data_IF_654201396626
#
_entry.id   IF_654201396626
#
_cell.length_a   1.000
_cell.length_b   1.000
_cell.length_c   1.000
_cell.angle_alpha   90.00
_cell.angle_beta   90.00
_cell.angle_gamma   90.00
#
_symmetry.space_group_name_H-M   'P 1'
#
loop_
_entity.id
_entity.type
_entity.pdbx_description
1 polymer ?
#
# COMPACT_ATOMS: atom_id res chain seq x y z
N UNK A 1 -48.06 -75.08 -32.61
CA UNK A 1 -47.18 -74.41 -31.71
C UNK A 1 -46.42 -74.09 -31.82
N UNK A 2 -46.47 -72.58 -32.07
CA UNK A 2 -45.79 -71.64 -32.75
C UNK A 2 -44.74 -70.69 -32.04
N UNK A 3 -43.64 -70.93 -31.99
CA UNK A 3 -42.84 -70.02 -31.15
C UNK A 3 -42.06 -68.43 -31.79
N UNK A 4 -42.59 -67.71 -30.80
CA UNK A 4 -41.97 -66.31 -31.47
C UNK A 4 -41.44 -65.53 -30.36
N UNK A 5 -40.38 -65.63 -31.30
CA UNK A 5 -38.85 -64.83 -30.83
C UNK A 5 -38.97 -63.53 -31.23
N UNK A 6 -38.92 -62.64 -29.67
CA UNK A 6 -39.15 -61.17 -30.15
C UNK A 6 -37.63 -60.65 -30.33
N UNK A 7 -37.11 -60.10 -31.21
CA UNK A 7 -35.55 -59.72 -31.68
C UNK A 7 -35.78 -58.21 -30.73
N UNK A 8 -35.38 -58.10 -29.26
CA UNK A 8 -34.80 -56.95 -29.23
C UNK A 8 -34.01 -55.89 -30.02
N UNK A 9 -34.33 -54.50 -30.44
CA UNK A 9 -33.28 -54.20 -31.13
C UNK A 9 -32.25 -53.25 -30.89
N UNK A 10 -31.21 -53.54 -31.13
CA UNK A 10 -29.73 -52.96 -31.26
C UNK A 10 -29.73 -51.76 -30.94
N UNK A 11 -31.15 -51.15 -31.21
CA UNK A 11 -30.66 -49.53 -31.70
C UNK A 11 -31.52 -48.30 -30.19
N UNK A 12 -31.37 -49.56 -29.06
CA UNK A 12 -32.03 -49.03 -28.21
C UNK A 12 -30.64 -48.39 -27.11
N UNK A 13 -29.76 -49.38 -27.24
CA UNK A 13 -28.61 -49.20 -26.57
C UNK A 13 -27.48 -48.06 -26.53
N UNK A 14 -27.47 -47.86 -28.14
CA UNK A 14 -26.65 -46.97 -28.70
C UNK A 14 -26.84 -45.04 -28.27
N UNK A 15 -28.57 -45.31 -28.04
CA UNK A 15 -29.33 -43.96 -27.54
C UNK A 15 -28.51 -43.74 -26.41
N UNK A 16 -28.44 -44.24 -25.56
CA UNK A 16 -28.26 -44.48 -23.90
C UNK A 16 -27.22 -44.12 -23.51
N UNK A 17 -26.00 -44.70 -24.11
CA UNK A 17 -24.43 -44.68 -24.28
C UNK A 17 -24.43 -43.23 -24.85
N UNK A 18 -24.76 -42.51 -25.82
CA UNK A 18 -24.12 -41.23 -26.01
C UNK A 18 -24.96 -40.14 -24.88
N UNK A 19 -25.76 -40.47 -24.60
CA UNK A 19 -26.75 -39.27 -23.14
C UNK A 19 -25.73 -39.40 -22.01
N UNK A 20 -24.95 -40.66 -21.85
CA UNK A 20 -24.19 -40.63 -20.32
C UNK A 20 -23.15 -39.85 -20.77
N UNK A 21 -22.70 -39.69 -21.89
CA UNK A 21 -21.08 -39.11 -22.24
C UNK A 21 -21.24 -37.50 -22.36
N UNK A 22 -22.43 -37.37 -22.47
CA UNK A 22 -22.81 -35.62 -23.04
C UNK A 22 -22.77 -34.76 -21.41
N UNK A 23 -23.38 -35.80 -20.48
CA UNK A 23 -23.25 -35.15 -18.81
C UNK A 23 -22.04 -35.21 -18.10
N UNK A 24 -20.77 -35.93 -18.43
CA UNK A 24 -19.77 -35.90 -18.15
C UNK A 24 -19.02 -34.71 -18.31
N UNK A 25 -19.14 -34.12 -19.43
CA UNK A 25 -18.32 -32.84 -20.11
C UNK A 25 -18.60 -31.52 -19.87
N UNK A 26 -19.34 -31.70 -18.32
CA UNK A 26 -19.76 -29.90 -17.71
C UNK A 26 -19.51 -30.17 -15.80
N UNK A 27 -18.73 -30.74 -15.55
CA UNK A 27 -17.65 -30.17 -14.78
C UNK A 27 -16.59 -28.81 -15.26
N UNK A 28 -17.73 -27.89 -14.98
CA UNK A 28 -17.32 -26.51 -15.12
C UNK A 28 -16.34 -26.54 -13.84
N UNK A 29 -14.70 -26.75 -14.29
CA UNK A 29 -14.09 -26.39 -13.10
C UNK A 29 -14.35 -24.92 -12.75
N UNK A 30 -14.32 -24.14 -11.70
CA UNK A 30 -14.92 -23.25 -11.32
C UNK A 30 -13.11 -23.14 -11.05
N UNK A 31 -12.80 -22.08 -12.00
CA UNK A 31 -11.35 -21.63 -11.15
C UNK A 31 -11.13 -21.12 -10.11
N UNK A 32 -10.27 -21.50 -8.92
CA UNK A 32 -9.99 -20.92 -7.72
C UNK A 32 -9.41 -19.90 -7.74
N UNK A 33 -9.71 -18.52 -6.93
CA UNK A 33 -9.12 -17.71 -6.90
C UNK A 33 -7.71 -17.48 -6.95
N UNK A 34 -6.71 -18.42 -6.29
CA UNK A 34 -5.22 -18.79 -6.60
C UNK A 34 -5.20 -19.33 -7.89
N UNK A 35 -5.84 -20.05 -9.02
CA UNK A 35 -5.78 -20.66 -10.32
C UNK A 35 -5.71 -19.10 -11.13
N UNK A 36 -6.88 -17.84 -10.98
CA UNK A 36 -7.02 -17.21 -12.02
C UNK A 36 -5.19 -15.94 -11.40
N UNK A 37 -5.42 -16.04 -10.26
CA UNK A 37 -4.03 -14.87 -9.47
C UNK A 37 -2.74 -15.52 -9.82
N UNK A 38 -2.47 -16.76 -10.06
CA UNK A 38 -1.08 -17.26 -10.13
C UNK A 38 -1.13 -17.86 -11.89
N UNK A 39 -2.13 -17.49 -12.13
CA UNK A 39 -2.02 -17.71 -14.19
C UNK A 39 -0.83 -16.49 -14.38
N UNK A 40 0.25 -17.82 -15.37
CA UNK A 40 0.67 -16.83 -16.19
C UNK A 40 0.45 -17.32 -18.01
N UNK A 41 0.09 -17.93 -18.15
CA UNK A 41 -0.39 -18.59 -19.73
C UNK A 41 -0.55 -17.15 -20.67
N UNK A 42 0.40 -17.51 -22.02
CA UNK A 42 -0.16 -16.70 -23.09
C UNK A 42 -1.61 -15.95 -22.89
N UNK A 43 -2.60 -16.73 -22.90
CA UNK A 43 -4.36 -16.04 -22.71
C UNK A 43 -4.64 -15.66 -21.45
N UNK A 44 -3.23 -15.39 -20.22
CA UNK A 44 -4.06 -14.50 -19.43
C UNK A 44 -4.67 -13.50 -19.36
N UNK A 45 -4.81 -12.53 -20.14
CA UNK A 45 -5.13 -11.27 -20.55
C UNK A 45 -6.25 -11.29 -20.74
N UNK A 46 -6.60 -12.38 -21.70
CA UNK A 46 -7.94 -12.58 -22.20
C UNK A 46 -9.37 -13.34 -21.48
N UNK A 47 -8.37 -14.45 -20.68
CA UNK A 47 -8.95 -14.82 -19.87
C UNK A 47 -9.75 -14.10 -18.39
N UNK A 48 -8.87 -13.06 -18.02
CA UNK A 48 -8.74 -12.10 -17.31
C UNK A 48 -10.53 -11.34 -17.69
N UNK A 49 -10.04 -10.96 -18.97
CA UNK A 49 -10.98 -9.86 -19.65
C UNK A 49 -12.93 -10.51 -19.62
N UNK A 50 -12.60 -11.73 -19.90
CA UNK A 50 -13.94 -12.83 -19.91
C UNK A 50 -14.01 -12.81 -18.42
N UNK A 51 -13.34 -13.18 -17.60
CA UNK A 51 -14.06 -13.28 -16.25
C UNK A 51 -14.22 -11.91 -15.97
N UNK A 52 -13.60 -11.09 -15.69
CA UNK A 52 -14.21 -9.75 -15.27
C UNK A 52 -15.65 -9.20 -15.83
N UNK A 53 -16.06 -9.34 -17.27
CA UNK A 53 -16.94 -8.98 -17.70
C UNK A 53 -18.29 -9.84 -17.04
N UNK A 54 -17.84 -10.89 -16.89
CA UNK A 54 -19.00 -11.30 -15.62
C UNK A 54 -19.44 -11.00 -14.12
N UNK A 55 -17.25 -10.71 -13.65
CA UNK A 55 -18.28 -10.14 -12.53
C UNK A 55 -18.58 -8.61 -12.27
N UNK A 56 -18.41 -7.84 -13.24
CA UNK A 56 -18.56 -6.42 -13.52
C UNK A 56 -18.12 -5.27 -12.60
N UNK A 57 -17.20 -5.79 -11.30
CA UNK A 57 -17.02 -4.89 -10.82
C UNK A 57 -15.74 -5.49 -9.66
N UNK A 58 -14.87 -4.33 -8.91
CA UNK A 58 -13.93 -4.69 -7.96
C UNK A 58 -14.06 -3.63 -6.50
N UNK A 59 -13.92 -4.69 -5.61
CA UNK A 59 -13.67 -3.84 -4.37
C UNK A 59 -12.33 -3.47 -3.90
N UNK A 60 -12.18 -2.32 -3.78
CA UNK A 60 -10.93 -1.93 -3.13
C UNK A 60 -11.04 -0.80 -2.02
N UNK A 61 -10.23 -1.74 -1.29
CA UNK A 61 -10.19 -1.28 0.47
C UNK A 61 -8.79 -0.58 0.35
N UNK A 62 -8.23 0.66 0.50
CA UNK A 62 -7.38 2.05 0.49
C UNK A 62 -7.15 3.04 1.40
N UNK A 63 -5.54 3.06 1.56
CA UNK A 63 -5.49 4.68 2.76
C UNK A 63 -5.14 5.20 1.55
N UNK A 64 -5.03 5.35 0.57
CA UNK A 64 -4.73 6.15 -0.54
C UNK A 64 -5.83 7.97 -0.32
N UNK A 65 -5.54 8.95 -0.82
CA UNK A 65 -6.51 9.97 -0.35
C UNK A 65 -7.67 9.57 -2.08
N UNK A 66 -8.80 10.20 -1.78
CA UNK A 66 -9.67 9.73 -2.72
C UNK A 66 -9.63 10.74 -3.71
N UNK A 67 -10.38 11.78 -3.63
CA UNK A 67 -9.95 12.86 -4.99
C UNK A 67 -8.76 13.42 -5.66
N UNK A 68 -7.76 12.62 -5.02
CA UNK A 68 -6.25 13.01 -5.42
C UNK A 68 -6.03 12.01 -6.21
N UNK A 69 -6.18 10.64 -5.82
CA UNK A 69 -5.43 9.53 -6.50
C UNK A 69 -6.63 8.10 -6.59
N UNK A 70 -7.07 8.10 -5.71
CA UNK A 70 -8.16 7.22 -5.75
C UNK A 70 -9.14 7.27 -6.82
N UNK A 71 -9.66 8.31 -7.53
CA UNK A 71 -11.04 8.53 -8.10
C UNK A 71 -9.99 8.90 -9.22
N UNK A 72 -9.06 9.53 -9.76
CA UNK A 72 -8.08 9.34 -10.93
C UNK A 72 -7.61 8.42 -11.34
N UNK A 73 -7.24 6.91 -10.49
CA UNK A 73 -6.98 5.83 -10.66
C UNK A 73 -8.23 4.74 -11.22
N UNK A 74 -9.59 4.84 -10.28
CA UNK A 74 -10.93 4.55 -10.73
C UNK A 74 -10.83 4.94 -12.08
N UNK A 75 -11.35 6.14 -12.57
CA UNK A 75 -11.55 6.76 -13.81
C UNK A 75 -10.92 6.05 -15.28
N UNK A 76 -9.09 5.79 -14.99
CA UNK A 76 -8.09 5.58 -15.58
C UNK A 76 -8.53 4.11 -16.09
N UNK A 77 -8.62 3.44 -15.05
CA UNK A 77 -9.18 1.85 -15.21
C UNK A 77 -10.16 1.68 -15.71
N UNK A 78 -11.58 2.54 -15.33
CA UNK A 78 -12.96 1.79 -16.12
C UNK A 78 -13.32 2.28 -17.22
N UNK A 79 -11.91 3.63 -17.90
CA UNK A 79 -11.94 4.09 -19.10
C UNK A 79 -11.48 2.95 -19.91
N UNK A 80 -10.16 1.89 -19.56
CA UNK A 80 -9.57 0.67 -20.22
C UNK A 80 -10.86 -0.31 -20.44
N UNK A 81 -11.26 -0.65 -19.14
CA UNK A 81 -12.28 -2.10 -18.71
C UNK A 81 -13.57 -1.28 -18.33
N UNK A 82 -14.35 -0.21 -19.04
CA UNK A 82 -15.45 0.02 -18.91
C UNK A 82 -16.85 -0.94 -18.60
N UNK A 83 -16.39 -2.36 -18.52
CA UNK A 83 -17.11 -3.24 -17.89
C UNK A 83 -16.98 -3.68 -16.37
N UNK A 84 -16.36 -3.13 -16.09
CA UNK A 84 -15.63 -3.08 -14.27
C UNK A 84 -15.82 -1.79 -14.03
N UNK A 85 -16.93 -1.75 -12.78
CA UNK A 85 -16.85 -0.57 -11.81
C UNK A 85 -16.07 -0.81 -10.40
N UNK A 86 -15.12 0.25 -10.05
CA UNK A 86 -13.99 -0.08 -9.12
C UNK A 86 -15.19 1.02 -7.98
N UNK A 87 -15.43 0.10 -6.99
CA UNK A 87 -15.79 0.67 -5.89
C UNK A 87 -14.39 0.48 -4.49
N UNK A 88 -14.74 1.38 -3.66
CA UNK A 88 -13.99 1.30 -2.62
C UNK A 88 -14.39 1.93 -1.30
N UNK A 89 -13.57 1.53 -0.55
CA UNK A 89 -13.47 1.97 1.37
C UNK A 89 -12.15 2.38 1.58
N UNK A 90 -12.37 3.54 1.93
CA UNK A 90 -11.52 4.45 2.72
C UNK A 90 -10.94 4.36 4.39
N UNK A 91 -9.66 3.70 4.35
CA UNK A 91 -9.58 3.98 5.87
C UNK A 91 -7.44 4.20 6.08
N UNK A 92 -7.36 4.05 7.51
CA UNK A 92 -5.96 4.42 7.66
C UNK A 92 -5.77 2.56 7.63
N UNK A 93 -4.52 1.97 7.91
CA UNK A 93 -3.71 0.63 7.55
C UNK A 93 -4.83 -0.08 8.97
N UNK A 94 -5.02 0.12 10.19
CA UNK A 94 -5.54 -0.45 11.05
C UNK A 94 -7.09 -0.81 10.91
N UNK A 95 -7.79 0.40 10.37
CA UNK A 95 -9.16 0.48 10.09
C UNK A 95 -9.24 -0.58 8.72
N UNK A 96 -8.58 -0.67 7.91
CA UNK A 96 -8.51 -1.69 6.39
C UNK A 96 -8.17 -3.23 7.04
N UNK A 97 -7.38 -3.43 8.18
CA UNK A 97 -7.29 -4.76 8.08
C UNK A 97 -8.20 -4.96 9.05
N UNK A 98 -8.77 -4.11 10.04
CA UNK A 98 -9.93 -4.40 11.38
C UNK A 98 -11.34 -4.75 10.55
N UNK A 99 -11.42 -4.25 9.13
CA UNK A 99 -12.89 -4.52 8.76
C UNK A 99 -12.62 -6.06 8.00
N UNK A 100 -11.11 -5.77 6.95
CA UNK A 100 -10.97 -7.43 6.55
C UNK A 100 -11.43 -8.38 7.74
N UNK A 101 -10.91 -8.57 8.89
CA UNK A 101 -10.78 -9.53 9.62
C UNK A 101 -12.14 -9.63 10.12
N UNK A 102 -12.89 -8.59 10.27
CA UNK A 102 -14.20 -8.87 10.89
C UNK A 102 -15.02 -9.58 9.48
N UNK A 103 -15.14 -9.36 8.52
CA UNK A 103 -15.40 -9.87 7.36
C UNK A 103 -15.11 -11.12 7.19
N UNK A 104 -13.85 -11.44 7.13
CA UNK A 104 -13.67 -13.24 7.32
C UNK A 104 -13.99 -13.65 8.20
N UNK A 105 -14.04 -13.61 9.36
CA UNK A 105 -14.92 -13.75 10.58
C UNK A 105 -15.84 -14.40 10.39
N UNK A 106 -16.61 -13.51 9.67
CA UNK A 106 -17.83 -13.61 9.60
C UNK A 106 -18.46 -14.23 8.43
N UNK A 107 -17.19 -14.52 7.90
CA UNK A 107 -17.41 -15.56 6.52
C UNK A 107 -18.46 -15.03 5.19
N UNK A 108 -17.86 -13.26 5.70
CA UNK A 108 -18.64 -12.36 4.19
C UNK A 108 -17.16 -12.02 3.86
N UNK A 109 -17.19 -12.27 2.52
CA UNK A 109 -15.91 -11.72 1.62
C UNK A 109 -16.22 -10.79 0.73
N UNK A 110 -16.08 -9.62 1.09
CA UNK A 110 -16.12 -8.13 0.51
C UNK A 110 -14.92 -7.51 -0.57
N UNK A 111 -13.68 -7.30 0.08
CA UNK A 111 -12.67 -7.19 -0.11
C UNK A 111 -12.74 -8.05 -1.80
N UNK A 112 -11.75 -7.32 -2.04
CA UNK A 112 -11.20 -8.05 -3.70
C UNK A 112 -9.25 -7.77 -3.41
N UNK A 113 -9.09 -6.18 -3.27
CA UNK A 113 -7.84 -5.34 -3.19
C UNK A 113 -7.87 -5.09 -2.19
N UNK A 114 -6.58 -5.02 -1.17
CA UNK A 114 -6.37 -4.31 0.00
C UNK A 114 -4.85 -3.57 -0.16
N UNK A 115 -5.17 -2.48 -0.34
CA UNK A 115 -3.81 -1.35 -0.09
C UNK A 115 -3.37 -0.51 0.97
N UNK A 116 -2.29 -0.61 1.36
CA UNK A 116 -2.04 0.50 2.72
C UNK A 116 -0.69 -0.04 3.13
N UNK A 117 0.08 1.00 3.57
CA UNK A 117 1.46 0.49 4.77
C UNK A 117 1.72 -0.38 5.27
N UNK A 118 0.78 -1.00 6.00
CA UNK A 118 0.74 -1.54 7.03
C UNK A 118 -0.51 -2.69 6.97
N UNK A 119 -1.37 -2.45 6.17
CA UNK A 119 -2.91 -3.05 5.83
C UNK A 119 -2.72 -4.49 5.52
N UNK A 120 -1.55 -4.60 4.13
CA UNK A 120 -1.90 -5.62 3.50
C UNK A 120 -0.56 -6.64 4.73
N UNK A 121 0.25 -6.48 5.37
CA UNK A 121 0.89 -7.25 6.39
C UNK A 121 0.12 -7.97 7.33
N UNK A 122 -0.75 -7.24 7.83
CA UNK A 122 -1.66 -7.13 9.13
C UNK A 122 -2.46 -8.49 8.28
N UNK A 123 -3.37 -8.42 7.34
CA UNK A 123 -3.97 -9.22 6.23
C UNK A 123 -3.59 -10.27 6.19
N UNK A 124 -2.17 -10.05 5.50
CA UNK A 124 -1.52 -11.36 5.51
C UNK A 124 -0.78 -12.24 6.42
N UNK A 125 -0.97 -11.69 7.42
CA UNK A 125 -0.70 -12.39 9.12
C UNK A 125 -1.60 -13.29 9.49
N UNK A 126 -2.95 -12.77 9.17
CA UNK A 126 -3.78 -13.16 9.09
C UNK A 126 -4.52 -14.67 8.51
N UNK A 127 -3.67 -14.44 7.60
CA UNK A 127 -3.54 -15.70 6.42
C UNK A 127 -4.57 -15.00 5.40
N UNK A 128 -5.53 -14.08 5.30
CA UNK A 128 -6.35 -13.79 4.48
C UNK A 128 -5.59 -13.00 2.98
N UNK A 129 -4.35 -12.99 2.86
CA UNK A 129 -4.03 -12.77 1.43
C UNK A 129 -3.64 -13.98 0.18
N UNK A 130 -3.72 -13.60 -0.33
CA UNK A 130 -3.23 -14.73 -1.68
C UNK A 130 -2.37 -14.24 -2.20
N UNK A 131 -1.34 -15.02 -2.82
CA UNK A 131 -0.49 -14.97 -3.52
C UNK A 131 -0.92 -14.63 -4.78
N UNK A 132 -0.23 -13.99 -5.77
CA UNK A 132 -0.05 -13.14 -7.15
C UNK A 132 0.61 -12.88 -8.26
N UNK A 133 0.40 -13.28 -9.38
CA UNK A 133 1.29 -13.02 -10.73
C UNK A 133 0.70 -11.60 -10.86
N UNK A 134 1.98 -10.71 -11.35
CA UNK A 134 1.70 -9.50 -12.43
C UNK A 134 2.79 -9.75 -13.20
N UNK A 135 3.04 -9.53 -14.41
CA UNK A 135 3.93 -9.38 -15.48
C UNK A 135 4.75 -8.05 -15.14
N UNK A 136 3.86 -7.09 -14.47
CA UNK A 136 4.64 -5.90 -14.11
C UNK A 136 5.80 -5.55 -13.31
N UNK A 137 5.43 -6.89 -12.07
CA UNK A 137 6.37 -6.95 -11.03
C UNK A 137 7.95 -7.17 -11.28
N UNK A 138 8.28 -7.92 -13.13
CA UNK A 138 9.48 -8.13 -13.37
C UNK A 138 10.15 -6.74 -13.15
N UNK A 139 9.88 -5.75 -13.70
CA UNK A 139 10.11 -4.49 -13.92
C UNK A 139 10.90 -3.91 -12.77
N UNK A 140 9.74 -4.53 -11.22
CA UNK A 140 9.90 -3.84 -9.89
C UNK A 140 11.36 -3.90 -8.84
N UNK A 141 12.11 -3.04 -8.61
CA UNK A 141 13.30 -3.39 -7.96
C UNK A 141 12.89 -4.33 -6.39
N UNK A 142 13.86 -5.05 -5.94
CA UNK A 142 13.75 -5.98 -4.49
C UNK A 142 12.47 -5.43 -3.92
N UNK A 143 12.95 -4.36 -3.13
CA UNK A 143 12.31 -3.77 -2.38
C UNK A 143 11.02 -3.05 -2.20
N UNK A 144 10.33 -2.50 -3.61
CA UNK A 144 9.43 -2.63 -3.72
C UNK A 144 8.07 -3.81 -4.37
N UNK A 145 8.85 -4.58 -4.07
CA UNK A 145 7.61 -6.25 -4.53
C UNK A 145 8.05 -7.23 -3.32
N UNK A 146 6.89 -8.16 -2.81
CA UNK A 146 7.35 -9.09 -2.27
C UNK A 146 8.19 -10.40 -2.81
N UNK A 147 9.05 -11.35 -2.06
CA UNK A 147 9.44 -12.07 -2.76
C UNK A 147 8.69 -13.40 -2.63
N UNK A 148 7.71 -12.85 -1.68
CA UNK A 148 6.53 -14.75 -1.57
C UNK A 148 5.76 -14.36 -2.84
N UNK A 149 5.32 -12.66 -2.99
CA UNK A 149 4.25 -12.85 -4.37
C UNK A 149 2.70 -12.20 -3.20
N UNK A 150 2.72 -11.73 -2.39
CA UNK A 150 1.87 -11.29 -1.49
C UNK A 150 1.24 -10.16 -1.81
N UNK A 151 2.01 -9.25 -2.13
CA UNK A 151 2.63 -7.59 -2.43
C UNK A 151 3.04 -7.01 -4.00
N UNK A 152 2.87 -5.67 -3.94
CA UNK A 152 3.72 -4.91 -5.05
C UNK A 152 3.51 -3.87 -4.25
N UNK A 153 4.26 -2.97 -4.63
CA UNK A 153 3.99 -1.20 -4.58
C UNK A 153 3.63 -0.50 -5.28
N UNK A 154 2.85 0.06 -5.01
CA UNK A 154 2.25 1.31 -5.64
C UNK A 154 2.85 2.71 -5.80
N UNK A 155 3.28 3.07 -4.27
CA UNK A 155 3.73 4.33 -4.28
C UNK A 155 5.26 3.94 -2.93
N UNK A 156 5.71 5.05 -3.08
CA UNK A 156 6.78 5.17 -2.05
C UNK A 156 6.58 6.51 -1.12
N UNK A 157 6.71 6.83 -0.04
CA UNK A 157 6.78 7.90 0.94
C UNK A 157 7.82 8.07 1.60
N UNK A 158 8.12 9.25 1.59
CA UNK A 158 9.74 9.85 2.26
C UNK A 158 9.43 10.44 3.55
N UNK A 159 9.40 10.01 4.64
CA UNK A 159 9.53 10.89 5.38
C UNK A 159 10.29 11.90 6.30
N UNK A 160 10.04 13.06 6.18
CA UNK A 160 11.52 14.30 6.21
C UNK A 160 10.68 15.40 7.28
N UNK A 161 11.36 16.40 8.12
CA UNK A 161 11.62 17.46 8.75
C UNK A 161 10.14 18.33 7.34
N UNK A 162 9.20 18.71 8.27
CA UNK A 162 8.64 20.10 7.35
C UNK A 162 8.86 21.58 8.52
N UNK A 163 8.83 22.29 7.91
CA UNK A 163 9.08 23.52 8.51
C UNK A 163 8.55 24.89 7.94
N UNK A 164 7.98 25.52 9.00
CA UNK A 164 7.35 27.34 8.21
C UNK A 164 8.89 28.09 8.32
N UNK A 165 8.45 28.34 6.87
CA UNK A 165 9.24 28.96 6.21
C UNK A 165 9.42 30.73 6.60
N UNK A 166 8.66 31.04 7.34
CA UNK A 166 8.67 32.39 8.25
C UNK A 166 9.04 32.05 9.48
N UNK A 167 9.52 31.16 9.98
CA UNK A 167 9.99 30.80 11.35
C UNK A 167 11.28 30.49 11.57
N UNK A 168 11.34 29.69 10.49
CA UNK A 168 12.99 29.12 10.31
C UNK A 168 13.68 28.85 8.95
N UNK A 169 14.72 30.28 8.77
CA UNK A 169 16.23 30.23 7.75
C UNK A 169 16.23 28.83 7.56
N UNK A 170 16.53 28.42 6.11
CA UNK A 170 17.00 27.27 5.81
C UNK A 170 18.27 26.87 6.04
N UNK A 171 19.12 28.10 6.75
CA UNK A 171 20.46 27.74 6.96
C UNK A 171 20.41 27.51 8.46
N UNK A 172 19.37 27.71 9.34
CA UNK A 172 19.59 27.06 10.63
C UNK A 172 18.80 25.78 10.78
N UNK A 173 18.09 24.93 9.59
CA UNK A 173 17.70 23.78 10.14
C UNK A 173 18.53 22.69 10.48
N UNK A 174 18.42 21.64 11.11
CA UNK A 174 18.56 20.40 11.38
C UNK A 174 19.13 19.60 9.80
N UNK A 175 20.42 19.29 9.93
CA UNK A 175 20.98 18.57 9.01
C UNK A 175 21.22 16.97 9.37
N UNK A 176 21.23 16.59 10.13
CA UNK A 176 21.61 15.23 10.79
C UNK A 176 20.83 14.99 12.00
N UNK A 177 20.38 13.86 12.19
CA UNK A 177 19.59 13.00 13.78
C UNK A 177 20.34 14.07 14.63
N UNK A 178 21.47 14.31 14.59
CA UNK A 178 22.03 14.62 16.33
C UNK A 178 22.30 16.16 16.28
N UNK A 179 21.16 16.83 15.32
CA UNK A 179 21.13 17.84 14.96
C UNK A 179 19.65 18.52 15.76
N UNK A 180 19.16 17.29 15.92
CA UNK A 180 17.18 17.58 16.85
C UNK A 180 18.08 18.13 18.40
N UNK A 181 18.64 17.51 18.53
CA UNK A 181 19.21 17.50 19.87
C UNK A 181 19.71 18.75 20.44
N UNK A 182 20.27 20.27 19.31
CA UNK A 182 20.64 21.12 20.28
C UNK A 182 19.48 21.83 21.07
N UNK A 183 19.72 22.27 21.81
CA UNK A 183 19.04 23.12 22.94
C UNK A 183 17.85 24.09 22.05
N UNK A 184 18.09 24.95 21.25
CA UNK A 184 17.47 25.68 20.35
C UNK A 184 16.28 24.86 19.85
N UNK A 185 16.09 23.71 20.02
CA UNK A 185 14.76 23.06 19.08
C UNK A 185 14.04 22.20 20.33
N UNK A 186 14.16 22.51 21.75
CA UNK A 186 13.83 22.04 22.84
C UNK A 186 12.16 22.98 22.73
N UNK A 187 11.38 21.91 22.84
CA UNK A 187 9.94 22.63 22.77
C UNK A 187 9.35 22.93 21.48
N UNK A 188 10.56 23.10 20.47
CA UNK A 188 9.78 23.61 18.83
C UNK A 188 9.80 22.36 18.18
N UNK A 189 9.97 21.76 18.41
CA UNK A 189 9.06 20.41 17.73
C UNK A 189 7.59 19.93 17.75
N UNK A 190 7.10 19.15 16.54
CA UNK A 190 6.24 18.17 16.96
C UNK A 190 6.36 17.06 16.40
N UNK A 191 5.43 15.46 16.38
CA UNK A 191 5.12 14.64 16.24
C UNK A 191 3.68 14.24 16.23
N UNK A 192 3.28 13.60 14.96
CA UNK A 192 2.04 12.28 15.22
C UNK A 192 2.54 10.95 15.83
N UNK A 193 1.85 10.69 16.63
CA UNK A 193 1.87 9.50 17.31
C UNK A 193 1.53 7.97 16.48
N UNK A 194 1.06 8.66 15.21
CA UNK A 194 0.35 7.55 14.29
C UNK A 194 1.41 6.37 14.33
N UNK A 195 0.39 4.71 14.61
CA UNK A 195 1.89 3.87 13.67
C UNK A 195 2.63 3.79 12.78
N UNK A 196 1.56 4.30 11.88
CA UNK A 196 1.46 4.65 10.36
C UNK A 196 2.50 5.13 9.84
N UNK A 197 2.76 6.19 10.74
CA UNK A 197 3.35 7.54 9.90
C UNK A 197 3.83 8.51 10.44
N UNK A 198 3.99 7.92 11.95
CA UNK A 198 4.32 9.09 13.20
C UNK A 198 5.56 8.68 13.90
N UNK A 199 5.70 9.21 15.15
CA UNK A 199 6.72 8.76 15.71
C UNK A 199 7.44 7.04 16.16
N UNK A 200 6.53 6.43 15.93
CA UNK A 200 6.90 5.10 16.43
C UNK A 200 7.65 4.79 15.01
N UNK A 201 7.53 5.07 14.04
CA UNK A 201 8.72 4.52 12.56
C UNK A 201 9.89 5.68 12.82
N UNK A 202 9.38 6.70 12.89
CA UNK A 202 10.91 7.72 13.57
C UNK A 202 11.83 6.71 14.17
N UNK A 203 10.92 6.57 15.29
CA UNK A 203 12.37 5.72 16.11
C UNK A 203 12.91 4.11 15.66
N UNK A 204 11.51 3.29 14.61
CA UNK A 204 12.13 2.36 14.11
C UNK A 204 13.27 2.62 13.09
N UNK A 205 13.37 4.11 12.05
CA UNK A 205 14.34 4.47 11.49
C UNK A 205 15.54 4.71 12.20
N UNK A 206 15.33 5.19 13.59
CA UNK A 206 16.78 5.30 14.61
C UNK A 206 17.28 3.90 14.91
N UNK A 207 16.85 3.14 15.43
CA UNK A 207 17.18 1.51 15.52
C UNK A 207 17.81 1.24 14.47
N UNK A 208 16.79 1.41 13.36
CA UNK A 208 17.57 0.75 12.09
C UNK A 208 18.99 1.01 11.59
N UNK A 209 19.29 2.52 12.06
CA UNK A 209 19.77 3.02 11.41
C UNK A 209 21.15 3.11 11.80
N UNK A 210 21.06 3.51 13.15
CA UNK A 210 22.15 3.59 14.30
C UNK A 210 22.67 2.76 15.11
N UNK A 211 21.35 1.29 15.07
CA UNK A 211 21.75 -0.34 15.76
C UNK A 211 20.80 -0.03 17.29
N UNK A 212 20.36 -1.10 17.60
CA UNK A 212 19.55 -0.77 19.19
C UNK A 212 20.33 -0.13 20.19
N UNK A 213 21.76 -0.61 20.91
CA UNK A 213 22.09 0.09 21.72
C UNK A 213 22.36 1.55 21.44
N UNK A 214 23.28 2.09 20.31
CA UNK A 214 23.44 3.43 19.98
C UNK A 214 21.80 3.98 19.89
N UNK A 215 21.14 3.90 18.87
CA UNK A 215 20.00 3.92 18.51
C UNK A 215 19.06 4.57 20.16
N UNK A 216 19.12 3.50 21.00
CA UNK A 216 18.19 3.82 21.94
C UNK A 216 18.75 4.86 22.90
N UNK A 217 20.15 5.21 23.42
CA UNK A 217 20.89 6.13 23.93
C UNK A 217 20.49 7.59 22.89
N UNK A 218 20.43 7.64 21.58
CA UNK A 218 19.91 8.79 21.00
C UNK A 218 18.61 9.17 21.07
N UNK A 219 17.84 8.08 21.07
CA UNK A 219 16.25 8.51 21.32
C UNK A 219 16.02 8.77 23.31
N UNK A 220 16.80 8.41 23.71
CA UNK A 220 17.00 9.05 25.50
C UNK A 220 17.48 10.90 25.07
N UNK A 221 18.00 10.63 24.92
CA UNK A 221 18.52 12.19 24.36
C UNK A 221 17.69 13.41 23.71
N UNK A 222 16.87 12.69 22.64
CA UNK A 222 15.56 12.81 21.73
C UNK A 222 14.23 13.81 22.64
N UNK A 223 14.14 12.01 23.68
CA UNK A 223 12.95 12.86 24.79
C UNK A 223 13.33 13.92 25.67
N UNK A 224 14.43 14.13 25.83
CA UNK A 224 15.21 15.57 26.84
C UNK A 224 14.33 17.45 25.58
N UNK A 225 13.98 16.90 24.31
CA UNK A 225 14.25 17.74 23.88
C UNK A 225 12.42 18.38 23.81
N UNK A 226 11.22 17.85 24.43
CA UNK A 226 10.14 17.82 24.93
C UNK A 226 9.38 18.58 23.21
N UNK A 227 9.49 17.13 22.71
CA UNK A 227 8.65 17.16 21.56
C UNK A 227 6.83 17.16 21.70
N UNK A 228 6.20 18.26 21.42
CA UNK A 228 4.93 17.84 21.50
C UNK A 228 4.22 16.56 20.17
N UNK A 229 2.99 15.94 20.99
CA UNK A 229 2.37 14.97 20.73
C UNK A 229 1.52 15.07 20.34
N UNK A 230 0.55 14.52 19.19
CA UNK A 230 -0.33 14.35 18.68
C UNK A 230 -1.10 13.73 18.11
N UNK A 231 -2.19 13.07 18.11
CA UNK A 231 -2.67 11.93 17.47
C UNK A 231 -3.41 12.16 15.98
N UNK A 232 -2.97 13.15 15.60
CA UNK A 232 -3.18 14.13 13.99
C UNK A 232 -2.56 13.20 13.06
N UNK A 233 -3.28 13.37 11.90
CA UNK A 233 -2.28 12.63 10.64
C UNK A 233 -1.09 13.36 10.73
N UNK A 234 -0.03 13.09 10.04
CA UNK A 234 1.17 13.44 9.74
C UNK A 234 0.50 15.04 8.62
N UNK A 235 -0.20 14.55 8.02
CA UNK A 235 -0.76 15.94 7.17
C UNK A 235 -1.52 17.07 8.15
N UNK A 236 -2.14 16.71 8.86
CA UNK A 236 -2.72 17.73 9.92
C UNK A 236 -1.37 18.36 10.57
N UNK A 237 -0.84 17.77 11.31
CA UNK A 237 0.35 17.81 11.71
C UNK A 237 1.47 18.86 11.08
N UNK A 238 1.38 19.03 9.21
CA UNK A 238 1.99 19.72 8.67
C UNK A 238 1.05 20.84 8.74
N UNK A 239 0.03 20.79 8.61
CA UNK A 239 -1.32 22.19 8.75
C UNK A 239 -0.75 22.92 10.14
N UNK A 240 -0.59 22.57 11.07
CA UNK A 240 -0.49 23.10 12.63
C UNK A 240 0.99 23.80 11.94
N UNK A 241 2.20 23.08 11.45
CA UNK A 241 3.55 23.58 11.06
C UNK A 241 3.15 25.43 9.92
N UNK A 242 2.37 25.11 8.77
CA UNK A 242 1.85 25.69 7.83
C UNK A 242 0.73 27.02 8.81
N UNK A 243 0.56 26.76 9.88
CA UNK A 243 -0.23 28.10 10.57
C UNK A 243 0.27 28.66 11.59
N UNK A 244 1.52 27.92 11.72
CA UNK A 244 2.84 28.87 12.51
C UNK A 244 2.72 28.28 14.29
N UNK A 245 1.82 26.66 14.28
CA UNK A 245 2.04 26.66 15.68
C UNK A 245 3.14 25.63 16.51
N UNK A 246 4.28 25.36 15.38
CA UNK A 246 5.20 25.25 15.62
C UNK A 246 6.20 25.13 14.22
N UNK A 247 7.63 25.45 14.96
CA UNK A 247 8.39 26.02 13.55
C UNK A 247 8.73 24.57 13.26
N UNK A 248 9.09 22.92 13.84
CA UNK A 248 8.85 21.91 13.02
C UNK A 248 8.43 20.93 13.33
N UNK A 249 7.86 20.04 12.23
CA UNK A 249 7.42 18.63 12.19
C UNK A 249 8.13 17.66 11.89
N UNK A 250 8.13 16.55 12.71
CA UNK A 250 8.98 15.59 12.38
C UNK A 250 8.66 14.45 12.13
N UNK A 251 8.64 13.81 10.93
CA UNK A 251 7.88 12.63 9.99
C UNK A 251 6.44 13.37 9.64
N UNK A 252 6.38 14.00 8.71
CA UNK A 252 5.66 14.67 7.37
C UNK A 252 6.31 13.77 6.13
N UNK A 253 5.15 13.44 5.47
CA UNK A 253 5.38 13.29 4.10
C UNK A 253 5.55 14.85 2.90
N UNK A 254 7.26 14.15 2.46
CA UNK A 254 7.92 15.40 1.58
C UNK A 254 7.01 16.07 0.52
N UNK A 255 6.25 14.92 -0.16
CA UNK A 255 5.42 15.46 -1.19
C UNK A 255 4.51 15.91 -0.60
N UNK A 256 3.85 16.18 0.60
CA UNK A 256 2.45 16.98 1.09
C UNK A 256 3.03 18.67 1.28
N UNK A 257 4.39 18.34 1.67
CA UNK A 257 5.12 19.60 1.81
C UNK A 257 5.16 20.24 0.99
N UNK A 258 5.64 19.63 -0.37
CA UNK A 258 5.95 20.00 -1.79
C UNK A 258 4.61 20.78 -1.96
N UNK A 259 3.36 20.19 -2.13
CA UNK A 259 1.89 20.34 -2.76
C UNK A 259 1.74 21.51 -1.65
N UNK A 260 2.00 21.72 -0.49
CA UNK A 260 1.59 23.28 0.17
C UNK A 260 2.18 24.45 -0.24
N UNK A 261 3.58 23.90 -0.56
CA UNK A 261 4.27 25.08 -0.87
C UNK A 261 3.98 25.94 -2.16
N UNK A 262 3.69 25.27 -3.28
CA UNK A 262 3.20 25.39 -4.31
C UNK A 262 1.99 25.68 -4.43
N UNK A 263 1.23 25.56 -3.46
CA UNK A 263 -0.23 26.19 -3.21
C UNK A 263 0.15 27.63 -2.30
N UNK A 264 1.50 28.05 -2.27
CA UNK A 264 1.49 28.95 -1.82
C UNK A 264 2.01 29.46 -0.41
N UNK A 265 1.51 28.37 0.35
CA UNK A 265 1.86 28.11 1.87
C UNK A 265 3.32 28.49 2.51
N UNK A 266 3.28 29.10 3.67
CA UNK A 266 4.90 29.11 4.68
C UNK A 266 5.77 28.38 4.67
N UNK A 267 5.52 26.82 3.91
CA UNK A 267 6.26 25.47 4.22
C UNK A 267 7.23 24.64 3.51
N UNK A 268 8.31 24.55 3.90
CA UNK A 268 9.13 23.84 3.29
C UNK A 268 9.22 22.44 3.92
N UNK A 269 10.42 21.35 3.11
CA UNK A 269 10.92 20.38 4.07
C UNK A 269 12.42 20.38 3.88
N UNK A 270 12.85 19.58 5.03
CA UNK A 270 14.17 18.94 5.00
C UNK A 270 14.51 17.66 5.57
N UNK A 271 15.25 16.77 4.86
CA UNK A 271 15.92 15.44 5.00
C UNK A 271 16.61 15.33 5.93
N UNK A 272 16.64 14.51 6.72
CA UNK A 272 17.49 13.77 7.87
C UNK A 272 18.09 12.36 7.08
N UNK A 273 18.77 12.33 6.97
CA UNK A 273 19.72 11.08 5.93
C UNK A 273 19.95 10.22 7.18
N UNK A 274 19.61 8.39 6.76
CA UNK A 274 18.59 8.43 5.80
C UNK A 274 17.38 8.50 6.17
N UNK A 275 16.91 9.15 5.08
CA UNK A 275 15.20 9.49 4.91
C UNK A 275 14.50 7.93 5.29
N UNK A 276 13.40 7.58 6.27
CA UNK A 276 12.39 7.02 6.31
C UNK A 276 12.10 7.17 4.98
N UNK A 277 11.98 5.64 4.40
CA UNK A 277 11.02 5.70 3.38
C UNK A 277 10.13 4.57 3.51
N UNK A 278 8.41 5.03 3.14
CA UNK A 278 7.27 3.70 3.92
C UNK A 278 7.07 3.13 2.79
N UNK A 279 6.74 2.29 1.89
CA UNK A 279 5.90 1.31 1.03
C UNK A 279 4.34 1.39 1.04
N UNK A 280 3.73 1.83 0.23
CA UNK A 280 2.27 1.82 0.28
C UNK A 280 2.23 0.32 -0.43
N UNK A 281 2.07 -0.56 -0.11
CA UNK A 281 1.36 -1.90 -0.71
C UNK A 281 0.28 -2.38 -1.54
N UNK A 282 -0.04 -3.49 -2.45
CA UNK A 282 -1.35 -3.55 -2.65
C UNK A 282 -1.05 -5.01 -2.88
N UNK A 283 -2.07 -5.82 -2.38
CA UNK A 283 -2.36 -6.96 -2.95
C UNK A 283 -3.59 -7.60 -2.94
N UNK A 284 -3.80 -8.62 -3.01
CA UNK A 284 -5.15 -9.73 -3.31
C UNK A 284 -5.93 -9.97 -2.21
N UNK A 285 -6.95 -10.28 -1.89
CA UNK A 285 -7.71 -10.59 -0.93
C UNK A 285 -7.55 -12.49 -1.07
N UNK A 286 -7.45 -13.11 -0.52
CA UNK A 286 -7.71 -14.59 -0.45
C UNK A 286 -9.15 -15.05 -0.55
N UNK A 287 -9.96 -14.49 -0.36
CA UNK A 287 -10.99 -15.07 -1.13
C UNK A 287 -12.04 -13.85 -1.79
N UNK A 288 -11.26 -13.34 -2.74
CA UNK A 288 -11.50 -12.53 -3.40
C UNK A 288 -13.17 -12.60 -4.35
N UNK A 289 -14.01 -12.34 -4.12
CA UNK A 289 -15.18 -12.60 -4.46
C UNK A 289 -15.39 -12.54 -5.90
N UNK A 290 -14.01 -11.74 -6.97
CA UNK A 290 -14.33 -11.16 -8.14
C UNK A 290 -12.74 -11.33 -8.59
N UNK A 291 -11.97 -12.21 -8.55
CA UNK A 291 -10.81 -12.74 -8.85
C UNK A 291 -9.85 -12.05 -10.30
N UNK A 292 -10.75 -11.82 -11.43
CA UNK A 292 -10.34 -12.16 -12.29
C UNK A 292 -10.56 -10.30 -13.04
N UNK A 293 -11.57 -9.34 -11.89
CA UNK A 293 -11.58 -8.17 -12.06
C UNK A 293 -10.44 -7.82 -11.22
N UNK A 294 -9.76 -8.35 -10.19
CA UNK A 294 -9.06 -7.81 -9.06
C UNK A 294 -8.12 -8.35 -9.45
N UNK A 295 -7.38 -9.22 -10.29
CA UNK A 295 -6.06 -9.38 -11.16
C UNK A 295 -6.39 -8.19 -12.24
N UNK A 296 -7.25 -7.70 -12.94
CA UNK A 296 -7.09 -6.67 -13.75
C UNK A 296 -6.90 -5.45 -13.28
N UNK A 297 -7.21 -4.82 -12.31
CA UNK A 297 -7.23 -3.42 -11.70
C UNK A 297 -5.71 -4.12 -10.73
N UNK A 298 -4.90 -4.57 -10.19
CA UNK A 298 -3.85 -5.26 -9.36
C UNK A 298 -2.96 -4.64 -10.85
N UNK A 299 -3.15 -5.30 -11.88
CA UNK A 299 -2.14 -5.02 -13.17
C UNK A 299 -1.80 -3.83 -13.81
N UNK A 300 -3.49 -3.12 -13.87
CA UNK A 300 -3.40 -1.41 -14.00
C UNK A 300 -2.37 -0.75 -12.84
N UNK A 301 -2.46 -1.38 -11.64
CA UNK A 301 -2.29 -0.02 -10.40
C UNK A 301 -0.71 -0.27 -10.50
N UNK A 302 0.04 -1.69 -11.11
CA UNK A 302 1.37 -1.56 -11.23
C UNK A 302 1.80 -1.20 -12.39
N UNK A 303 1.03 -1.17 -13.62
CA UNK A 303 1.07 -0.71 -14.99
C UNK A 303 2.25 0.50 -15.46
N UNK A 304 2.41 0.72 -15.88
CA UNK A 304 3.40 2.17 -16.39
C UNK A 304 1.66 3.03 -16.32
N UNK A 305 0.86 3.01 -16.71
CA UNK A 305 -0.47 3.76 -16.80
C UNK A 305 -0.77 3.90 -15.57
N UNK A 306 -1.03 3.04 -14.57
CA UNK A 306 -1.53 3.30 -13.50
C UNK A 306 -0.63 3.96 -12.63
N UNK A 307 1.10 3.82 -12.80
CA UNK A 307 1.97 4.47 -12.05
C UNK A 307 2.04 5.69 -12.73
N UNK A 308 1.96 6.42 -14.14
CA UNK A 308 1.59 7.59 -14.28
C UNK A 308 0.52 8.64 -13.58
N UNK A 309 -0.94 7.71 -13.14
CA UNK A 309 -1.80 8.44 -12.89
C UNK A 309 -1.28 8.95 -11.17
N UNK A 310 -0.53 7.96 -10.93
CA UNK A 310 -0.01 8.10 -9.30
C UNK A 310 0.98 9.32 -9.24
N UNK A 311 1.93 9.03 -10.54
CA UNK A 311 2.82 10.39 -10.46
C UNK A 311 2.10 11.89 -10.76
N UNK A 312 1.00 11.92 -11.71
CA UNK A 312 0.28 13.18 -12.14
C UNK A 312 -0.47 14.02 -10.55
N UNK A 313 -0.76 12.51 -10.13
CA UNK A 313 -1.63 12.98 -8.63
C UNK A 313 -0.74 13.61 -7.69
N UNK A 314 0.83 14.28 -7.80
CA UNK A 314 1.28 14.51 -6.98
C UNK A 314 1.93 13.25 -5.88
N UNK A 315 2.00 11.94 -6.30
CA UNK A 315 2.68 10.65 -5.29
C UNK A 315 3.73 10.61 -5.83
N UNK A 316 4.42 9.48 -5.59
CA UNK A 316 5.59 8.99 -6.29
C UNK A 316 5.87 7.66 -6.52
N UNK A 317 5.73 7.57 -7.78
CA UNK A 317 5.40 6.25 -8.00
C UNK A 317 6.31 5.03 -7.43
N UNK A 318 6.14 3.95 -7.66
CA UNK A 318 7.19 2.86 -7.73
C UNK A 318 7.55 2.03 -8.14
N UNK A 319 7.18 2.60 -9.80
CA UNK A 319 7.71 1.41 -10.53
C UNK A 319 8.56 2.51 -11.46
N UNK A 320 9.98 1.54 -11.64
CA UNK A 320 11.11 2.59 -11.94
C UNK A 320 11.79 3.49 -13.05
N UNK A 321 10.50 2.94 -14.46
CA UNK A 321 10.71 3.63 -15.26
C UNK A 321 9.29 5.61 -15.68
N UNK A 322 8.74 5.73 -14.25
CA UNK A 322 8.01 6.41 -13.96
C UNK A 322 8.52 7.26 -12.75
N UNK A 323 9.30 8.66 -12.78
CA UNK A 323 10.09 9.05 -12.08
C UNK A 323 9.04 10.12 -11.09
N UNK A 324 9.64 10.48 -10.13
CA UNK A 324 8.49 12.00 -9.31
C UNK A 324 8.41 12.82 -10.30
N UNK A 325 7.23 13.33 -10.47
CA UNK A 325 7.04 14.84 -11.09
C UNK A 325 8.17 15.90 -10.85
N UNK A 326 8.51 15.78 -9.12
CA UNK A 326 9.61 16.49 -8.82
C UNK A 326 10.68 15.65 -8.28
N UNK A 327 12.05 15.45 -9.11
CA UNK A 327 12.90 15.12 -8.83
C UNK A 327 13.63 15.05 -7.46
N UNK A 328 13.65 15.91 -6.52
CA UNK A 328 14.28 15.89 -5.47
C UNK A 328 13.26 15.53 -4.22
N UNK A 329 12.44 15.03 -5.02
CA UNK A 329 11.20 14.59 -3.44
C UNK A 329 11.67 13.24 -3.27
N UNK A 330 12.21 12.41 -4.37
CA UNK A 330 12.94 10.95 -4.39
C UNK A 330 14.94 11.16 -4.13
N UNK A 331 14.95 10.03 -3.61
CA UNK A 331 16.66 9.85 -3.37
C UNK A 331 17.40 10.20 -4.61
N UNK A 332 18.36 10.93 -4.71
CA UNK A 332 19.68 11.01 -5.75
C UNK A 332 18.62 12.38 -6.72
N UNK A 333 18.04 12.66 -6.59
CA UNK A 333 17.17 13.96 -7.05
C UNK A 333 17.04 15.28 -6.86
N UNK A 334 18.44 15.44 -5.93
CA UNK A 334 18.93 16.45 -5.31
C UNK A 334 18.98 16.96 -4.02
N UNK A 335 17.78 16.77 -3.19
CA UNK A 335 18.31 16.83 -1.97
C UNK A 335 18.28 16.02 -0.95
N UNK A 336 18.29 14.66 -0.93
CA UNK A 336 18.80 13.51 -0.29
C UNK A 336 19.49 12.25 -1.25
N UNK A 337 20.04 11.27 -0.74
CA UNK A 337 20.69 10.30 -1.22
C UNK A 337 20.17 8.64 -0.65
N UNK A 338 20.06 9.12 0.58
CA UNK A 338 20.40 7.36 1.55
C UNK A 338 18.79 7.61 2.32
N UNK A 339 18.10 6.51 2.05
CA UNK A 339 16.74 6.31 2.40
C UNK A 339 16.67 4.60 3.09
N UNK A 340 15.35 4.13 4.19
CA UNK A 340 15.63 3.26 4.78
C UNK A 340 14.14 2.79 4.45
N UNK A 341 14.62 2.19 3.49
CA UNK A 341 12.80 0.99 3.00
C UNK A 341 12.11 0.31 4.20
N UNK A 342 11.70 0.90 5.00
CA UNK A 342 10.69 0.02 5.60
C UNK A 342 9.62 -1.03 5.28
N UNK A 343 10.11 -2.61 4.97
CA UNK A 343 9.21 -2.84 3.88
C UNK A 343 7.74 -3.22 5.07
N UNK A 344 6.82 -4.10 4.57
CA UNK A 344 5.97 -4.16 5.05
C UNK A 344 6.38 -5.31 6.30
N UNK A 345 7.12 -6.05 6.22
CA UNK A 345 7.92 -6.85 6.48
C UNK A 345 8.29 -6.52 8.09
N UNK A 346 9.30 -5.62 7.77
CA UNK A 346 10.00 -4.90 8.91
C UNK A 346 8.82 -4.66 9.80
N UNK A 347 8.14 -3.83 9.23
CA UNK A 347 6.37 -3.15 10.04
C UNK A 347 6.06 -4.34 11.14
N UNK A 348 6.08 -5.10 10.29
CA UNK A 348 4.70 -6.68 10.62
C UNK A 348 5.90 -6.75 11.86
N UNK A 349 7.43 -7.33 11.62
CA UNK A 349 8.39 -7.68 12.87
C UNK A 349 8.31 -7.10 14.16
N UNK A 350 8.43 -5.83 13.87
CA UNK A 350 8.96 -4.76 14.24
C UNK A 350 8.44 -3.73 14.98
N UNK A 351 7.41 -3.25 14.30
CA UNK A 351 6.25 -2.11 14.43
C UNK A 351 5.16 -2.20 15.88
N UNK A 352 5.37 -3.20 16.15
CA UNK A 352 4.66 -3.41 17.65
C UNK A 352 5.86 -2.76 18.69
N UNK A 353 6.91 -3.47 18.49
CA UNK A 353 8.31 -3.04 19.51
C UNK A 353 8.24 -1.33 19.56
N UNK A 354 8.72 -0.89 18.08
CA UNK A 354 8.85 0.17 18.31
C UNK A 354 7.23 1.35 18.83
N UNK A 355 6.24 1.30 18.45
CA UNK A 355 5.05 1.32 19.26
C UNK A 355 5.05 1.68 20.68
N UNK A 356 5.56 -0.10 21.66
CA UNK A 356 5.39 -0.04 22.43
C UNK A 356 6.76 0.60 23.72
N UNK A 357 7.81 0.84 22.47
CA UNK A 357 9.16 2.07 23.08
C UNK A 357 8.54 3.21 23.12
N UNK A 358 7.83 3.71 22.41
CA UNK A 358 7.31 4.95 21.88
C UNK A 358 6.31 5.12 23.33
N UNK A 359 5.53 4.17 23.66
CA UNK A 359 4.65 4.34 25.06
C UNK A 359 5.20 4.83 26.26
N UNK A 360 6.35 3.53 26.18
CA UNK A 360 6.80 3.76 27.39
C UNK A 360 7.82 4.32 27.75
N UNK A 361 8.55 5.08 26.49
CA UNK A 361 9.49 6.04 27.03
C UNK A 361 8.82 7.74 26.51
N UNK A 362 8.45 8.00 25.60
CA UNK A 362 7.73 9.24 25.02
C UNK A 362 6.33 9.53 25.77
N UNK A 363 5.27 8.86 26.19
CA UNK A 363 3.72 9.19 26.77
C UNK A 363 3.80 8.57 28.23
N UNK A 364 4.78 8.08 28.63
CA UNK A 364 4.80 8.02 30.37
C UNK A 364 5.81 9.31 30.75
#
# INVERSE_FOLDING_TARGET
MTFCKRRLSARCLLVAATLVVAFYVRLAWSATVEDVAMMKSPDRQKVLIEGAKKEGKVMFYTGLIVDQVVRPLKEGFEKEYPFVQVDFFRGNSENIARRVLTEYQAKRYEVDVVSGSAATSMVQRAGFMQRFYSPHLAEYPPELKDSKGFWGSTNVYFMTLGYNTRNVKANELPRTYEDLLQPRWKGQMMWSTSRGSGAPQFIGNILLTMGPEAGKAYLQKLKAQNIAKSTASARQILDLVIAGEYPLAIQIFNHHAYISKTAGAPVDWQPLEPVTATINTIGLAKHAPRPHAAMLFLDFLLSKKGQKIVQVSNYLPSHPEIPALQADLKPGGGRFKKANYISPDVLYDQGNDWVDYFQNQFLK
#
